data_IF_670616302947
#
_entry.id   IF_670616302947
#
_cell.length_a   1.000
_cell.length_b   1.000
_cell.length_c   1.000
_cell.angle_alpha   90.00
_cell.angle_beta   90.00
_cell.angle_gamma   90.00
#
_symmetry.space_group_name_H-M   'P 1'
#
loop_
_entity.id
_entity.type
_entity.pdbx_description
1 polymer ?
#
# COMPACT_ATOMS: atom_id res chain seq x y z
N UNK A 1 30.48 27.44 4.89
CA UNK A 1 29.37 27.68 5.84
C UNK A 1 28.53 26.72 5.82
N UNK A 2 28.08 25.89 6.91
CA UNK A 2 27.68 24.49 7.15
C UNK A 2 26.54 24.97 7.55
N UNK A 3 25.45 24.63 6.40
CA UNK A 3 23.76 24.56 7.57
C UNK A 3 23.59 23.52 8.26
N UNK A 4 23.28 23.39 9.60
CA UNK A 4 22.77 22.32 10.80
C UNK A 4 21.43 21.07 9.98
N UNK A 5 21.70 20.53 9.60
CA UNK A 5 20.72 19.56 9.30
C UNK A 5 20.01 18.75 10.06
N UNK A 6 19.00 19.28 10.30
CA UNK A 6 17.79 19.31 11.35
C UNK A 6 16.84 17.47 10.88
N UNK A 7 17.77 16.36 11.55
CA UNK A 7 17.41 15.07 11.61
C UNK A 7 16.24 14.55 12.02
N UNK A 8 14.87 14.78 11.12
CA UNK A 8 13.43 14.40 11.99
C UNK A 8 12.76 13.47 11.04
N UNK A 9 13.26 12.94 9.94
CA UNK A 9 12.39 11.90 8.64
C UNK A 9 12.89 10.71 8.31
N UNK A 10 13.64 10.03 9.03
CA UNK A 10 14.15 9.03 8.80
C UNK A 10 14.11 7.67 9.62
N UNK A 11 12.94 7.74 10.50
CA UNK A 11 12.64 7.13 11.31
C UNK A 11 11.55 5.61 10.90
N UNK A 12 10.99 5.90 9.48
CA UNK A 12 9.33 4.98 9.38
C UNK A 12 10.41 3.68 8.53
N UNK A 13 11.40 4.09 7.70
CA UNK A 13 11.98 3.19 6.71
C UNK A 13 13.46 2.43 7.24
N UNK A 14 14.06 2.68 8.38
CA UNK A 14 15.48 1.84 9.19
C UNK A 14 14.99 0.89 9.91
N UNK A 15 13.59 0.53 9.98
CA UNK A 15 13.29 -0.67 11.29
C UNK A 15 13.53 -1.75 10.64
N UNK A 16 13.38 -1.80 9.09
CA UNK A 16 13.56 -3.46 8.35
C UNK A 16 14.24 -4.03 8.46
N UNK A 17 15.89 -4.09 8.77
CA UNK A 17 16.79 -4.38 9.36
C UNK A 17 17.48 -4.77 11.03
N UNK A 18 16.95 -4.14 11.70
CA UNK A 18 16.68 -4.17 12.93
C UNK A 18 15.68 -5.20 13.36
N UNK A 19 14.83 -4.98 12.88
CA UNK A 19 13.35 -5.68 12.61
C UNK A 19 13.80 -7.78 13.36
N UNK A 20 15.14 -8.44 13.01
CA UNK A 20 15.55 -9.48 13.31
C UNK A 20 15.91 -9.41 14.69
N UNK A 21 16.19 -8.43 15.58
CA UNK A 21 16.69 -8.82 17.31
C UNK A 21 15.40 -8.14 17.86
N UNK A 22 14.08 -7.78 17.44
CA UNK A 22 12.95 -7.49 17.83
C UNK A 22 11.90 -8.20 17.99
N UNK A 23 12.17 -9.66 18.14
CA UNK A 23 11.10 -10.81 18.49
C UNK A 23 11.18 -10.69 19.48
N UNK A 24 11.95 -9.96 20.69
CA UNK A 24 11.89 -10.15 22.28
C UNK A 24 10.75 -8.72 22.58
N UNK A 25 10.24 -7.98 21.40
CA UNK A 25 9.47 -6.61 21.74
C UNK A 25 7.67 -6.85 21.56
N UNK A 26 7.46 -8.12 20.69
CA UNK A 26 6.05 -8.35 20.73
C UNK A 26 5.24 -8.45 21.57
N UNK A 27 5.92 -8.56 22.92
CA UNK A 27 4.98 -9.34 24.23
C UNK A 27 4.02 -7.94 24.75
N UNK A 28 4.08 -6.85 24.47
CA UNK A 28 3.60 -5.54 24.82
C UNK A 28 2.85 -4.94 23.54
N UNK A 29 2.74 -4.99 22.32
CA UNK A 29 1.94 -4.25 21.54
C UNK A 29 0.70 -4.74 21.48
N UNK A 30 0.44 -6.00 22.04
CA UNK A 30 -1.28 -6.40 22.82
C UNK A 30 -2.34 -5.91 23.40
N UNK A 31 -0.65 -4.88 24.26
CA UNK A 31 -1.74 -3.84 25.87
C UNK A 31 -1.90 -2.79 24.88
N UNK A 32 -1.69 -2.13 23.70
CA UNK A 32 -1.95 -0.54 22.60
C UNK A 32 -3.20 -1.09 21.83
N UNK A 33 -3.59 -2.37 21.71
CA UNK A 33 -4.73 -2.27 20.50
C UNK A 33 -5.92 -1.87 20.98
N UNK A 34 -6.61 -2.14 21.97
CA UNK A 34 -7.64 -0.90 22.45
C UNK A 34 -7.58 0.51 22.33
N UNK A 35 -6.04 1.17 22.64
CA UNK A 35 -6.18 2.43 22.10
C UNK A 35 -6.03 2.36 20.69
N UNK A 36 -5.64 1.50 19.65
CA UNK A 36 -5.90 2.34 18.34
C UNK A 36 -7.09 1.79 17.52
N UNK A 37 -7.69 0.92 18.44
CA UNK A 37 -9.23 0.49 17.80
C UNK A 37 -9.67 1.67 17.65
N UNK A 38 -9.88 2.45 18.95
CA UNK A 38 -10.88 3.53 18.82
C UNK A 38 -10.81 4.59 17.76
N UNK A 39 -9.06 4.84 17.89
CA UNK A 39 -8.97 5.70 16.56
C UNK A 39 -8.79 5.29 14.93
N UNK A 40 -9.07 3.94 14.72
CA UNK A 40 -9.42 3.16 13.80
C UNK A 40 -10.88 3.04 13.19
N UNK A 41 -11.45 2.95 14.34
CA UNK A 41 -13.14 3.24 14.43
C UNK A 41 -13.65 4.49 13.54
N UNK A 42 -13.10 5.22 14.17
CA UNK A 42 -13.29 7.45 13.94
C UNK A 42 -13.01 7.42 12.87
N UNK A 43 -11.15 6.68 12.32
CA UNK A 43 -10.86 6.85 11.16
C UNK A 43 -11.83 6.36 10.03
N UNK A 44 -12.17 5.26 10.26
CA UNK A 44 -13.52 5.12 9.51
C UNK A 44 -15.03 5.49 9.13
N UNK A 45 -15.52 5.46 10.43
CA UNK A 45 -16.77 6.36 10.77
C UNK A 45 -16.32 7.83 9.34
N UNK A 46 -15.35 8.45 9.93
CA UNK A 46 -14.67 9.75 9.33
C UNK A 46 -14.85 9.69 7.74
N UNK A 47 -13.94 8.44 7.14
CA UNK A 47 -13.89 8.28 5.63
C UNK A 47 -15.35 7.74 5.01
N UNK A 48 -16.31 7.65 6.06
CA UNK A 48 -17.79 6.92 5.31
C UNK A 48 -17.93 5.57 5.25
N UNK A 49 -16.63 4.94 5.93
CA UNK A 49 -16.98 3.33 5.69
C UNK A 49 -17.22 2.58 7.59
N UNK A 50 -18.33 1.98 7.15
CA UNK A 50 -18.91 0.71 8.21
C UNK A 50 -17.25 0.30 8.90
N UNK A 51 -17.55 0.72 10.08
CA UNK A 51 -16.56 -0.03 10.89
C UNK A 51 -15.81 -1.59 10.77
N UNK A 52 -14.97 -2.06 10.05
CA UNK A 52 -14.71 -3.09 10.24
C UNK A 52 -13.41 -3.53 10.17
N UNK A 53 -13.38 -4.54 11.25
CA UNK A 53 -12.10 -4.79 11.57
C UNK A 53 -10.73 -5.90 10.75
N UNK A 54 -10.23 -5.10 9.73
CA UNK A 54 -9.37 -5.68 8.88
C UNK A 54 -8.36 -6.24 9.40
N UNK A 55 -7.95 -7.01 10.00
CA UNK A 55 -6.41 -7.42 10.30
C UNK A 55 -5.60 -7.54 9.81
N UNK A 56 -5.51 -7.38 8.32
CA UNK A 56 -4.54 -6.79 7.41
C UNK A 56 -4.31 -5.86 7.58
N UNK A 57 -4.66 -4.73 8.15
CA UNK A 57 -4.22 -3.39 8.03
C UNK A 57 -3.72 -3.43 9.72
N UNK A 58 -3.42 -4.25 10.09
CA UNK A 58 -2.30 -4.86 11.59
C UNK A 58 -1.01 -4.38 10.69
N UNK A 59 -0.57 -4.60 9.81
CA UNK A 59 0.89 -4.72 8.86
C UNK A 59 1.14 -3.52 8.50
N UNK A 60 0.07 -2.01 8.09
CA UNK A 60 0.46 -0.81 8.02
C UNK A 60 0.31 0.28 8.79
N UNK A 61 0.69 0.87 9.07
CA UNK A 61 1.18 2.27 10.26
C UNK A 61 1.14 3.34 8.98
N UNK A 62 0.73 3.59 7.56
CA UNK A 62 0.38 4.45 7.06
C UNK A 62 -0.57 5.07 7.35
N UNK A 63 -1.39 5.90 6.89
CA UNK A 63 -2.73 6.74 7.19
C UNK A 63 -3.03 6.73 5.72
N UNK A 64 -2.43 6.63 5.00
CA UNK A 64 -3.36 7.31 3.44
C UNK A 64 -2.90 5.71 2.64
N UNK A 65 -2.10 5.11 3.08
CA UNK A 65 -2.01 3.33 1.99
C UNK A 65 -3.76 2.98 3.06
N UNK A 66 -3.91 2.83 4.25
CA UNK A 66 -4.83 2.39 4.83
C UNK A 66 -6.27 3.19 4.13
N UNK A 67 -6.33 4.25 3.68
CA UNK A 67 -7.39 5.13 3.27
C UNK A 67 -7.74 4.61 1.92
N UNK A 68 -6.26 4.37 0.96
CA UNK A 68 -6.73 3.81 -0.46
C UNK A 68 -6.68 2.47 -0.10
N UNK A 69 -6.51 1.53 0.92
CA UNK A 69 -7.52 0.33 1.02
C UNK A 69 -8.80 0.34 0.86
N UNK A 70 -9.15 0.88 2.00
CA UNK A 70 -10.58 1.60 1.78
C UNK A 70 -11.59 1.79 1.16
N UNK A 71 -11.12 2.70 0.29
CA UNK A 71 -11.33 2.84 -1.11
C UNK A 71 -11.05 1.65 -2.30
N UNK A 72 -10.42 0.83 -2.45
CA UNK A 72 -9.94 -0.13 -2.89
C UNK A 72 -11.17 -1.59 -2.57
N UNK A 73 -11.08 -1.78 -1.30
CA UNK A 73 -12.29 -2.74 -0.38
C UNK A 73 -13.74 -2.21 -1.27
N UNK A 74 -13.97 -0.88 -1.04
CA UNK A 74 -15.19 -0.59 -1.08
C UNK A 74 -15.79 -1.14 -2.30
N UNK A 75 -14.69 -1.09 -3.55
CA UNK A 75 -14.94 -1.47 -5.25
C UNK A 75 -14.51 -2.77 -5.34
N UNK A 76 -13.77 -3.46 -4.81
CA UNK A 76 -12.85 -4.75 -5.02
C UNK A 76 -13.34 -6.24 -4.30
N UNK A 77 -13.65 -5.12 -3.33
CA UNK A 77 -13.78 -6.21 -1.65
C UNK A 77 -12.38 -7.13 -1.50
N UNK A 78 -12.76 -8.43 -1.07
CA UNK A 78 -11.55 -8.95 -0.95
C UNK A 78 -10.50 -9.58 -1.58
N UNK A 79 -10.97 -9.19 -3.12
CA UNK A 79 -9.63 -9.19 -3.67
C UNK A 79 -8.22 -8.25 -3.73
N UNK A 80 -8.86 -7.42 -2.93
CA UNK A 80 -7.73 -6.05 -2.20
C UNK A 80 -6.85 -6.85 -0.84
N UNK A 81 -5.84 -7.00 -1.11
CA UNK A 81 -4.43 -7.85 -0.21
C UNK A 81 -3.52 -6.71 0.32
N UNK A 82 -3.41 -6.30 1.31
CA UNK A 82 -2.00 -5.67 1.72
C UNK A 82 -0.90 -6.45 2.06
N UNK A 83 0.35 -6.13 2.08
CA UNK A 83 1.78 -6.41 2.11
C UNK A 83 1.64 -7.69 1.54
N UNK A 84 1.01 -8.35 -0.05
CA UNK A 84 0.71 -9.23 -0.22
C UNK A 84 2.88 -9.84 -1.30
N UNK A 85 3.01 -10.62 -0.73
CA UNK A 85 3.92 -11.38 -1.45
C UNK A 85 4.09 -11.73 -2.69
N UNK A 86 4.56 -11.32 -3.93
CA UNK A 86 5.12 -11.91 -5.16
C UNK A 86 6.26 -11.97 -5.29
N UNK A 87 6.49 -13.45 -5.58
CA UNK A 87 7.89 -14.24 -5.84
C UNK A 87 8.77 -13.56 -4.64
N UNK A 88 10.12 -12.73 -4.93
CA UNK A 88 10.79 -12.75 -4.10
C UNK A 88 10.48 -10.57 -3.65
N UNK A 89 9.47 -10.54 -3.68
CA UNK A 89 8.90 -8.93 -3.66
C UNK A 89 7.67 -9.01 -2.34
N UNK A 90 8.06 -7.67 -1.67
CA UNK A 90 6.59 -7.95 -1.27
C UNK A 90 5.71 -6.50 -1.62
N UNK A 91 4.69 -5.94 -1.99
CA UNK A 91 3.98 -5.11 -2.62
C UNK A 91 2.62 -4.60 -1.75
N UNK A 92 2.89 -3.08 -1.14
CA UNK A 92 2.08 -2.59 -0.59
C UNK A 92 0.32 -3.22 -0.35
N UNK A 93 0.01 -3.03 -1.89
CA UNK A 93 -1.18 -3.58 -1.73
C UNK A 93 -1.18 -4.34 -2.85
N UNK A 94 -2.26 -5.69 -2.94
CA UNK A 94 -2.38 -6.06 -4.31
C UNK A 94 -3.62 -6.07 -4.69
N UNK A 95 -3.92 -6.67 -5.90
CA UNK A 95 -5.32 -6.77 -6.61
C UNK A 95 -5.25 -8.11 -7.50
N UNK A 96 -4.90 -9.51 -7.38
CA UNK A 96 -4.15 -10.36 -7.64
C UNK A 96 -4.69 -11.07 -8.67
N UNK A 97 -6.41 -10.79 -8.61
CA UNK A 97 -7.32 -10.79 -9.81
C UNK A 97 -7.14 -9.97 -11.27
N UNK A 98 -6.54 -9.49 -11.02
CA UNK A 98 -6.16 -7.97 -11.93
C UNK A 98 -4.29 -8.19 -12.27
N UNK A 99 -3.59 -8.85 -11.53
CA UNK A 99 -2.15 -8.86 -11.48
C UNK A 99 -1.82 -7.14 -11.60
N UNK A 100 -2.56 -6.79 -10.55
CA UNK A 100 -2.11 -5.49 -10.27
C UNK A 100 -1.30 -5.39 -8.86
N UNK A 101 -0.36 -4.37 -8.74
CA UNK A 101 0.52 -4.26 -7.78
C UNK A 101 0.49 -2.71 -7.33
N UNK A 102 0.84 -2.26 -6.11
CA UNK A 102 0.28 -0.87 -6.20
C UNK A 102 1.59 -0.67 -5.03
N UNK A 103 2.46 0.60 -4.97
CA UNK A 103 3.33 1.09 -4.04
C UNK A 103 3.13 3.08 -3.72
N UNK A 104 2.75 2.75 -2.29
CA UNK A 104 1.88 3.18 -1.78
C UNK A 104 3.64 4.51 -0.71
N UNK A 105 4.48 3.50 -1.21
CA UNK A 105 6.03 4.95 -1.00
C UNK A 105 6.69 5.93 -2.02
N UNK A 106 6.07 6.76 -2.31
CA UNK A 106 7.03 7.78 -3.07
C UNK A 106 7.01 9.09 -3.01
N UNK A 107 8.07 9.47 -2.26
CA UNK A 107 8.92 10.50 -2.87
C UNK A 107 10.27 10.08 -3.14
N UNK A 108 11.15 9.91 -4.66
CA UNK A 108 12.47 9.35 -5.22
C UNK A 108 12.99 9.86 -6.06
N UNK A 109 12.11 11.09 -6.14
CA UNK A 109 13.55 12.40 -6.85
C UNK A 109 14.87 12.45 -5.48
N UNK A 110 14.43 12.39 -4.48
CA UNK A 110 15.62 12.64 -3.56
C UNK A 110 16.44 11.19 -3.23
N UNK A 111 16.18 10.11 -3.83
CA UNK A 111 17.02 9.24 -3.67
C UNK A 111 17.08 8.31 -4.49
N UNK A 112 18.22 7.83 -5.08
CA UNK A 112 18.76 7.12 -6.44
C UNK A 112 18.00 5.52 -6.31
N UNK A 113 18.99 5.03 -4.40
CA UNK A 113 18.80 3.33 -4.67
C UNK A 113 17.68 3.34 -4.61
N UNK A 114 16.21 4.26 -3.69
CA UNK A 114 15.31 3.58 -3.69
C UNK A 114 14.64 3.70 -5.28
N UNK A 115 14.61 4.49 -5.79
CA UNK A 115 14.55 4.85 -7.17
C UNK A 115 14.72 3.10 -8.02
N UNK A 116 15.93 2.72 -7.89
CA UNK A 116 16.79 1.89 -8.52
C UNK A 116 16.07 0.28 -7.97
N UNK A 117 15.63 0.05 -6.64
CA UNK A 117 14.69 -0.74 -5.98
C UNK A 117 13.35 -1.20 -6.99
N UNK A 118 13.22 0.16 -7.09
CA UNK A 118 11.35 0.50 -7.62
C UNK A 118 11.69 -0.54 -8.93
N UNK A 119 13.02 -0.23 -9.98
CA UNK A 119 12.77 -0.32 -11.17
C UNK A 119 12.93 -1.54 -11.28
N UNK A 120 14.10 -2.43 -11.05
CA UNK A 120 14.26 -3.52 -10.44
C UNK A 120 12.61 -4.44 -10.47
N UNK A 121 12.08 -4.08 -9.15
CA UNK A 121 10.76 -5.03 -8.63
C UNK A 121 9.96 -4.57 -9.66
N UNK A 122 9.76 -3.33 -10.62
CA UNK A 122 8.66 -3.26 -11.76
C UNK A 122 9.30 -4.21 -12.65
N UNK A 123 10.04 -3.98 -12.58
CA UNK A 123 10.45 -5.16 -14.02
C UNK A 123 10.70 -6.63 -13.93
N UNK A 124 11.10 -7.06 -12.67
CA UNK A 124 10.87 -8.27 -12.46
C UNK A 124 9.22 -8.78 -12.13
N UNK A 125 8.23 -7.96 -12.01
CA UNK A 125 6.81 -8.03 -11.48
C UNK A 125 6.48 -7.90 -13.29
N UNK A 126 6.90 -7.17 -13.94
CA UNK A 126 6.26 -6.92 -15.34
C UNK A 126 6.74 -8.48 -15.93
N UNK A 127 7.55 -8.96 -15.62
CA UNK A 127 7.79 -10.50 -16.27
C UNK A 127 7.15 -11.70 -16.37
N UNK A 128 6.72 -11.17 -14.68
CA UNK A 128 5.46 -12.19 -14.04
C UNK A 128 3.80 -11.86 -14.52
N UNK A 129 3.67 -11.14 -15.20
CA UNK A 129 2.93 -10.13 -16.31
C UNK A 129 2.18 -9.18 -14.94
N UNK A 130 2.46 -8.75 -14.12
CA UNK A 130 1.79 -8.19 -12.80
C UNK A 130 2.05 -6.72 -13.62
N UNK A 131 1.00 -5.99 -13.57
CA UNK A 131 1.18 -4.14 -13.38
C UNK A 131 1.47 -3.67 -12.11
N UNK A 132 2.67 -3.06 -12.25
CA UNK A 132 3.15 -2.32 -10.80
C UNK A 132 2.74 -0.42 -10.91
N UNK A 133 1.66 0.10 -10.42
CA UNK A 133 1.48 1.32 -10.18
C UNK A 133 2.19 1.74 -8.74
N UNK A 134 2.92 3.04 -8.86
CA UNK A 134 3.36 3.61 -7.76
C UNK A 134 2.54 5.35 -7.36
N UNK A 135 2.19 5.58 -6.31
CA UNK A 135 1.93 6.75 -6.15
C UNK A 135 2.28 7.39 -4.84
N UNK A 136 2.35 8.23 -5.05
CA UNK A 136 3.45 9.54 -3.99
C UNK A 136 2.62 9.42 -3.05
N UNK A 137 3.12 10.18 -1.45
CA UNK A 137 2.24 10.45 -0.55
C UNK A 137 1.69 11.66 -1.03
N UNK A 138 2.33 12.65 -1.75
CA UNK A 138 1.82 13.70 -1.97
C UNK A 138 0.09 13.59 -2.87
N UNK A 139 0.14 12.49 -3.78
CA UNK A 139 -0.61 12.15 -4.60
C UNK A 139 -1.68 11.04 -4.09
N UNK A 140 -1.51 10.48 -3.49
CA UNK A 140 -2.50 10.03 -2.26
C UNK A 140 -2.56 11.12 -1.09
N UNK A 141 -2.36 11.88 -0.61
CA UNK A 141 -2.77 12.57 0.31
C UNK A 141 -4.15 13.70 -0.69
N UNK A 142 -3.28 14.52 -1.65
CA UNK A 142 -4.04 15.27 -2.33
C UNK A 142 -5.47 14.79 -3.87
N UNK A 143 -4.81 13.78 -4.38
CA UNK A 143 -5.36 13.12 -5.41
C UNK A 143 -6.37 11.91 -5.42
N UNK A 144 -6.16 11.41 -4.72
CA UNK A 144 -6.89 10.29 -4.06
C UNK A 144 -8.26 9.70 -5.12
N UNK A 145 -8.39 10.54 -5.41
CA UNK A 145 -9.88 10.17 -6.18
C UNK A 145 -9.16 9.89 -7.83
N UNK A 146 -8.51 10.55 -8.05
CA UNK A 146 -7.61 9.98 -9.03
C UNK A 146 -6.74 9.00 -9.63
N UNK A 147 -6.17 8.70 -8.00
CA UNK A 147 -5.52 7.60 -8.04
C UNK A 147 -6.63 6.34 -7.95
N UNK A 148 -7.83 6.43 -7.45
CA UNK A 148 -8.84 5.70 -7.53
C UNK A 148 -9.32 5.11 -9.16
N UNK A 149 -9.49 6.73 -9.79
CA UNK A 149 -9.56 6.22 -11.15
C UNK A 149 -9.17 5.94 -11.94
N UNK A 150 -7.60 5.86 -11.88
CA UNK A 150 -6.62 5.29 -12.47
C UNK A 150 -6.51 3.46 -12.34
N UNK A 151 -6.50 3.37 -11.28
CA UNK A 151 -6.39 1.73 -10.72
C UNK A 151 -7.96 1.47 -11.41
N UNK A 152 -8.87 1.95 -11.08
CA UNK A 152 -10.18 1.53 -11.78
C UNK A 152 -10.51 1.28 -13.55
N UNK A 153 -9.98 2.02 -13.67
CA UNK A 153 -9.69 2.08 -15.36
C UNK A 153 -9.02 1.08 -15.98
N UNK A 154 -7.73 0.81 -15.60
CA UNK A 154 -7.02 -0.52 -15.44
C UNK A 154 -7.84 -1.89 -14.96
N UNK A 155 -8.55 -1.57 -14.11
CA UNK A 155 -8.95 -2.87 -13.76
C UNK A 155 -10.30 -3.61 -14.77
N UNK A 156 -10.95 -2.31 -15.48
CA UNK A 156 -12.07 -2.30 -16.23
C UNK A 156 -11.65 -2.89 -17.56
N UNK A 157 -10.10 -2.25 -18.17
CA UNK A 157 -9.65 -2.99 -19.23
C UNK A 157 -9.58 -4.26 -18.90
N UNK A 158 -8.93 -4.70 -18.10
CA UNK A 158 -7.92 -6.00 -17.59
C UNK A 158 -9.34 -7.17 -17.74
N UNK A 159 -10.84 -6.55 -16.98
CA UNK A 159 -12.01 -7.54 -16.72
C UNK A 159 -12.50 -7.43 -18.04
N UNK A 160 -12.86 -6.53 -18.90
CA UNK A 160 -13.12 -6.46 -20.76
C UNK A 160 -12.37 -7.60 -21.14
N UNK A 161 -10.86 -7.88 -21.47
CA UNK A 161 -9.55 -8.64 -21.77
C UNK A 161 -10.47 -10.30 -21.24
N UNK A 162 -10.79 -10.67 -20.40
CA UNK A 162 -11.15 -11.76 -19.92
C UNK A 162 -12.19 -12.23 -20.28
N UNK A 163 -13.34 -11.21 -20.51
CA UNK A 163 -15.00 -12.07 -21.31
C UNK A 163 -14.79 -11.67 -22.86
N UNK A 164 -13.98 -12.59 -23.75
CA UNK A 164 -13.83 -11.50 -24.95
C UNK A 164 -14.78 -12.54 -25.83
N UNK A 165 -15.66 -13.41 -24.80
CA UNK A 165 -16.86 -14.47 -25.50
C UNK A 165 -17.91 -14.75 -25.58
N UNK A 166 -19.14 -13.45 -24.86
CA UNK A 166 -20.19 -13.52 -24.16
C UNK A 166 -21.11 -12.53 -25.11
N UNK A 167 -20.95 -12.46 -26.83
CA UNK A 167 -21.64 -12.08 -27.10
C UNK A 167 -21.76 -13.15 -28.15
N UNK A 168 -22.79 -14.02 -27.97
CA UNK A 168 -22.95 -14.94 -28.85
C UNK A 168 -24.36 -15.45 -29.00
#
# INVERSE_FOLDING_TARGET
MLPLFNNRTDRCCQLSWKFRKLRRKWRHHWLWIPFFIPVWIYEQVRLGFFPFIHFQLLHTCNPWERKLYYALYSKFGRDVKIRYPIHRHRVAIAIPKYKLALECDGDTVIRPKKQLRFQTKKHDLGKQGWKVMRFSRRRLSGEMDQVIREITEYTNIMKKRKSPGQFT
#
